data_IF_809628576002
#
_entry.id   IF_809628576002
#
_cell.length_a   1.000
_cell.length_b   1.000
_cell.length_c   1.000
_cell.angle_alpha   90.00
_cell.angle_beta   90.00
_cell.angle_gamma   90.00
#
_symmetry.space_group_name_H-M   'P 1'
#
loop_
_entity.id
_entity.type
_entity.pdbx_description
1 polymer ?
#
# COMPACT_ATOMS: atom_id res chain seq x y z
N UNK A 1 -6.85 -8.37 -63.69
CA UNK A 1 -8.04 -10.20 -62.95
C UNK A 1 -7.71 -9.87 -61.83
N UNK A 2 -8.61 -8.70 -60.81
CA UNK A 2 -8.45 -8.33 -59.11
C UNK A 2 -9.14 -9.64 -58.47
N UNK A 3 -8.70 -10.34 -58.07
CA UNK A 3 -9.51 -11.04 -57.27
C UNK A 3 -9.69 -10.26 -55.67
N UNK A 4 -11.35 -10.10 -56.15
CA UNK A 4 -11.67 -9.43 -54.56
C UNK A 4 -11.85 -10.47 -53.28
N UNK A 5 -10.88 -10.88 -52.44
CA UNK A 5 -11.55 -12.30 -51.91
C UNK A 5 -12.77 -11.46 -50.38
N UNK A 6 -13.87 -11.71 -50.98
CA UNK A 6 -15.00 -11.13 -50.56
C UNK A 6 -15.12 -12.13 -48.93
N UNK A 7 -14.47 -11.34 -47.81
CA UNK A 7 -14.73 -11.72 -46.61
C UNK A 7 -16.22 -11.66 -46.52
N UNK A 8 -16.81 -13.45 -45.90
CA UNK A 8 -18.34 -13.07 -45.94
C UNK A 8 -18.40 -12.27 -44.63
N UNK A 9 -19.78 -11.74 -44.34
CA UNK A 9 -20.11 -10.70 -43.38
C UNK A 9 -20.19 -11.83 -42.32
N UNK A 10 -20.91 -12.97 -42.01
CA UNK A 10 -20.90 -13.69 -41.31
C UNK A 10 -19.37 -14.39 -40.52
N UNK A 11 -18.40 -14.79 -41.12
CA UNK A 11 -17.39 -14.81 -40.70
C UNK A 11 -16.77 -13.29 -39.48
N UNK A 12 -17.21 -12.21 -40.05
CA UNK A 12 -17.05 -11.05 -39.28
C UNK A 12 -17.48 -11.07 -38.03
N UNK A 13 -18.91 -11.06 -37.99
CA UNK A 13 -19.77 -11.47 -36.84
C UNK A 13 -19.20 -12.15 -35.78
N UNK A 14 -18.54 -13.29 -36.16
CA UNK A 14 -18.47 -14.49 -35.39
C UNK A 14 -17.33 -14.49 -34.85
N UNK A 15 -16.14 -13.68 -35.39
CA UNK A 15 -14.89 -12.47 -35.41
C UNK A 15 -14.82 -12.23 -33.82
N UNK A 16 -16.23 -10.88 -34.36
CA UNK A 16 -16.09 -10.02 -33.51
C UNK A 16 -17.21 -10.15 -32.06
N UNK A 17 -17.53 -11.01 -32.02
CA UNK A 17 -18.47 -12.10 -31.19
C UNK A 17 -17.57 -12.31 -30.17
N UNK A 18 -16.57 -13.18 -30.80
CA UNK A 18 -15.24 -14.05 -29.67
C UNK A 18 -14.21 -13.32 -29.50
N UNK A 19 -13.88 -12.10 -30.21
CA UNK A 19 -13.11 -11.10 -29.38
C UNK A 19 -13.87 -10.25 -28.37
N UNK A 20 -15.12 -9.68 -28.12
CA UNK A 20 -16.26 -9.29 -27.06
C UNK A 20 -16.25 -9.85 -25.63
N UNK A 21 -16.56 -11.41 -26.23
CA UNK A 21 -16.58 -12.30 -25.06
C UNK A 21 -15.33 -12.82 -24.51
N UNK A 22 -13.41 -12.55 -25.23
CA UNK A 22 -12.75 -12.79 -24.67
C UNK A 22 -12.25 -11.33 -24.03
N UNK A 23 -12.49 -10.44 -24.18
CA UNK A 23 -12.75 -9.48 -23.94
C UNK A 23 -13.60 -9.01 -22.04
N UNK A 24 -14.71 -9.51 -22.09
CA UNK A 24 -15.21 -9.54 -21.14
C UNK A 24 -14.74 -10.83 -19.90
N UNK A 25 -14.24 -12.24 -20.73
CA UNK A 25 -13.75 -12.95 -19.58
C UNK A 25 -12.49 -12.31 -19.02
N UNK A 26 -12.18 -11.95 -19.70
CA UNK A 26 -10.90 -10.83 -19.22
C UNK A 26 -10.52 -10.06 -17.99
N UNK A 27 -11.71 -9.05 -18.16
CA UNK A 27 -12.23 -7.94 -17.45
C UNK A 27 -12.58 -9.17 -15.99
N UNK A 28 -13.40 -9.91 -15.94
CA UNK A 28 -13.97 -10.31 -15.10
C UNK A 28 -13.03 -11.28 -14.34
N UNK A 29 -12.26 -11.34 -14.92
CA UNK A 29 -10.93 -12.24 -14.42
C UNK A 29 -10.07 -11.32 -13.57
N UNK A 30 -9.63 -10.37 -14.30
CA UNK A 30 -8.70 -8.99 -13.47
C UNK A 30 -9.82 -8.57 -12.59
N UNK A 31 -10.83 -8.25 -12.61
CA UNK A 31 -11.10 -8.04 -11.31
C UNK A 31 -11.57 -8.96 -9.93
N UNK A 32 -11.68 -10.72 -10.66
CA UNK A 32 -11.58 -11.26 -9.51
C UNK A 32 -10.03 -11.34 -8.66
N UNK A 33 -9.56 -11.55 -9.82
CA UNK A 33 -7.82 -10.89 -9.40
C UNK A 33 -7.48 -9.90 -8.27
N UNK A 34 -8.14 -8.70 -8.68
CA UNK A 34 -7.90 -7.70 -7.71
C UNK A 34 -8.45 -7.57 -6.57
N UNK A 35 -9.89 -8.29 -6.11
CA UNK A 35 -10.93 -8.56 -4.88
C UNK A 35 -10.01 -9.34 -4.38
N UNK A 36 -9.61 -10.74 -4.97
CA UNK A 36 -8.82 -11.93 -3.92
C UNK A 36 -7.51 -11.39 -3.43
N UNK A 37 -6.63 -10.32 -4.47
CA UNK A 37 -5.47 -9.85 -4.15
C UNK A 37 -5.30 -8.82 -3.10
N UNK A 38 -6.50 -8.23 -3.18
CA UNK A 38 -6.64 -7.01 -2.13
C UNK A 38 -7.05 -7.77 -0.63
N UNK A 39 -7.59 -8.93 -0.66
CA UNK A 39 -8.32 -9.73 0.38
C UNK A 39 -6.52 -10.03 0.97
N UNK A 40 -6.29 -10.58 0.16
CA UNK A 40 -5.10 -11.04 0.26
C UNK A 40 -4.32 -10.65 1.51
N UNK A 41 -3.41 -9.29 0.55
CA UNK A 41 -2.85 -7.93 1.18
C UNK A 41 -3.25 -7.92 2.50
N UNK A 42 -4.61 -7.05 2.74
CA UNK A 42 -5.37 -6.86 3.96
C UNK A 42 -5.34 -7.85 5.05
N UNK A 43 -5.54 -9.19 5.08
CA UNK A 43 -5.65 -10.24 5.81
C UNK A 43 -4.07 -10.96 6.30
N UNK A 44 -2.97 -10.43 5.15
CA UNK A 44 -1.78 -10.98 5.22
C UNK A 44 -0.89 -9.96 6.18
N UNK A 45 -1.24 -8.55 5.96
CA UNK A 45 -0.16 -7.47 6.35
C UNK A 45 -1.02 -7.96 8.01
N UNK A 46 -2.72 -7.86 7.99
CA UNK A 46 -2.64 -8.47 9.77
C UNK A 46 -2.02 -9.39 10.57
N UNK A 47 -2.44 -10.70 9.55
CA UNK A 47 -1.23 -11.50 10.44
C UNK A 47 0.38 -11.34 10.98
N UNK A 48 1.06 -10.84 9.79
CA UNK A 48 2.34 -10.16 9.26
C UNK A 48 2.28 -9.33 10.70
N UNK A 49 1.75 -7.93 10.82
CA UNK A 49 1.53 -7.28 12.34
C UNK A 49 1.29 -7.77 13.44
N UNK A 50 0.39 -8.84 13.51
CA UNK A 50 0.24 -9.50 14.71
C UNK A 50 1.38 -10.17 15.33
N UNK A 51 1.77 -11.16 14.19
CA UNK A 51 2.83 -12.04 14.15
C UNK A 51 4.03 -11.00 14.80
N UNK A 52 4.65 -10.25 14.16
CA UNK A 52 5.68 -9.50 14.75
C UNK A 52 5.78 -8.45 15.95
N UNK A 53 4.24 -7.68 15.97
CA UNK A 53 4.29 -6.97 17.25
C UNK A 53 4.47 -8.22 18.41
N UNK A 54 3.45 -9.68 18.46
CA UNK A 54 3.63 -10.41 19.52
C UNK A 54 5.61 -11.49 19.52
N UNK A 55 6.31 -11.16 18.84
CA UNK A 55 7.40 -11.43 18.68
C UNK A 55 8.38 -10.27 19.66
N UNK A 56 8.05 -8.91 19.20
CA UNK A 56 8.61 -8.01 19.76
C UNK A 56 8.23 -7.58 21.31
N UNK A 57 7.13 -7.37 21.40
CA UNK A 57 6.79 -7.76 23.09
C UNK A 57 7.23 -8.90 23.73
N UNK A 58 7.29 -10.37 23.08
CA UNK A 58 8.79 -11.15 23.74
C UNK A 58 9.80 -11.04 23.93
N UNK A 59 10.42 -10.02 23.59
CA UNK A 59 11.62 -9.38 23.65
C UNK A 59 11.49 -8.03 24.11
N UNK A 60 10.67 -7.71 24.95
CA UNK A 60 10.61 -6.91 25.84
C UNK A 60 10.36 -5.30 25.09
N UNK A 61 10.36 -5.27 23.85
CA UNK A 61 9.97 -4.09 23.77
C UNK A 61 8.94 -3.13 23.60
N UNK A 62 9.47 -1.44 24.62
CA UNK A 62 7.99 -1.10 24.74
C UNK A 62 6.76 -0.47 23.77
N UNK A 63 5.72 -0.95 23.93
CA UNK A 63 4.57 -0.55 23.46
C UNK A 63 4.67 -0.10 22.03
N UNK A 64 5.16 1.28 22.96
CA UNK A 64 4.92 2.78 22.15
C UNK A 64 6.04 2.47 20.89
N UNK A 65 7.37 1.75 20.97
CA UNK A 65 7.99 1.88 19.48
C UNK A 65 7.39 0.67 19.09
N UNK A 66 6.36 -0.46 19.65
CA UNK A 66 5.81 -1.14 18.52
C UNK A 66 5.07 -0.69 17.57
N UNK A 67 3.93 0.05 18.37
CA UNK A 67 2.83 0.91 17.49
C UNK A 67 3.55 1.96 16.51
N UNK A 68 4.44 2.65 17.02
CA UNK A 68 4.79 3.60 15.98
C UNK A 68 5.93 3.07 14.95
N UNK A 69 6.33 1.94 15.02
CA UNK A 69 7.25 0.76 13.69
C UNK A 69 6.38 -0.06 13.18
N UNK A 70 6.31 -0.99 14.09
CA UNK A 70 5.66 -2.52 13.49
C UNK A 70 3.87 -2.26 12.80
N UNK A 71 3.65 -1.37 13.36
CA UNK A 71 2.03 -1.31 13.45
C UNK A 71 1.67 -0.44 12.36
N UNK A 72 2.39 0.88 12.68
CA UNK A 72 2.44 2.09 11.72
C UNK A 72 2.99 1.72 10.46
N UNK A 73 4.11 0.96 10.40
CA UNK A 73 4.58 0.02 8.90
C UNK A 73 3.61 -1.15 8.05
N UNK A 74 3.20 -1.64 9.07
CA UNK A 74 2.39 -2.82 8.86
C UNK A 74 0.93 -2.04 8.26
N UNK A 75 0.66 -1.43 7.86
CA UNK A 75 -0.70 -0.70 7.66
C UNK A 75 -0.21 -0.12 5.89
N UNK A 76 0.88 0.27 5.78
CA UNK A 76 1.16 0.62 4.57
C UNK A 76 1.96 -0.59 4.10
N UNK A 77 1.90 -1.78 4.31
CA UNK A 77 2.41 -3.56 3.82
C UNK A 77 2.04 -3.93 2.55
N UNK A 78 0.61 -3.15 2.35
CA UNK A 78 0.09 -3.54 1.11
C UNK A 78 0.19 -2.85 -0.14
N UNK A 79 0.29 -1.21 0.01
CA UNK A 79 1.15 -0.05 -0.30
C UNK A 79 2.39 -0.41 -1.04
N UNK A 80 3.25 -1.05 -0.51
CA UNK A 80 4.61 -1.32 -0.51
C UNK A 80 4.92 -2.31 -1.16
N UNK A 81 3.78 -3.80 -1.01
CA UNK A 81 4.08 -5.07 -1.60
C UNK A 81 3.64 -4.60 -3.11
N UNK A 82 2.53 -3.70 -3.09
CA UNK A 82 1.84 -3.91 -4.68
C UNK A 82 3.01 -2.96 -5.37
N UNK A 83 3.87 -1.76 -5.33
CA UNK A 83 5.00 -1.20 -5.99
C UNK A 83 5.92 -1.65 -5.98
N UNK A 84 6.62 -2.38 -5.16
CA UNK A 84 7.65 -3.29 -5.07
C UNK A 84 7.66 -4.27 -6.31
N UNK A 85 6.12 -5.03 -6.59
CA UNK A 85 6.08 -6.36 -7.52
C UNK A 85 5.89 -5.70 -8.74
N UNK A 86 4.68 -4.46 -8.64
CA UNK A 86 4.55 -3.63 -9.88
C UNK A 86 6.05 -3.61 -10.63
N UNK A 87 7.31 -2.34 -9.54
CA UNK A 87 8.63 -1.87 -10.51
C UNK A 87 9.33 -3.98 -10.53
N UNK A 88 9.27 -4.99 -10.17
CA UNK A 88 9.89 -6.16 -10.11
C UNK A 88 9.15 -6.25 -11.81
N UNK A 89 7.85 -6.37 -12.00
CA UNK A 89 7.42 -6.20 -13.21
C UNK A 89 7.34 -6.00 -14.38
N UNK A 90 8.41 -4.58 -14.20
CA UNK A 90 8.64 -3.60 -14.85
C UNK A 90 7.72 -2.45 -15.44
N UNK A 91 6.37 -2.72 -14.46
CA UNK A 91 5.24 -1.90 -14.85
C UNK A 91 5.26 -0.15 -13.68
N UNK A 92 6.55 0.22 -13.80
CA UNK A 92 7.40 1.16 -12.84
C UNK A 92 6.48 2.43 -12.49
N UNK A 93 5.23 2.60 -13.93
CA UNK A 93 4.10 3.77 -13.84
C UNK A 93 3.26 3.54 -12.98
N UNK A 94 3.07 1.99 -12.15
CA UNK A 94 1.90 1.47 -11.37
C UNK A 94 2.31 2.08 -10.02
N UNK A 95 3.73 1.60 -9.86
CA UNK A 95 4.68 1.75 -8.84
C UNK A 95 4.76 2.92 -8.26
N UNK A 96 4.95 3.77 -9.13
CA UNK A 96 4.76 5.10 -8.47
C UNK A 96 3.75 5.99 -8.40
N UNK A 97 2.68 5.47 -8.84
CA UNK A 97 1.35 5.82 -9.04
C UNK A 97 0.20 4.96 -7.61
N UNK A 98 0.54 4.26 -7.31
CA UNK A 98 0.31 3.55 -6.35
C UNK A 98 0.70 4.90 -5.36
N UNK A 99 2.24 4.12 -5.08
CA UNK A 99 2.58 5.54 -3.77
C UNK A 99 2.06 6.91 -4.05
N UNK A 100 1.84 7.67 -5.10
CA UNK A 100 1.26 8.59 -4.79
C UNK A 100 -0.06 8.74 -4.53
N UNK A 101 -0.77 7.80 -5.31
CA UNK A 101 -2.48 7.79 -5.18
C UNK A 101 -2.85 7.08 -3.58
N UNK A 102 -2.32 6.46 -3.13
CA UNK A 102 -2.12 6.25 -1.94
C UNK A 102 -2.44 7.72 -0.86
N UNK A 103 -0.88 7.91 -0.62
CA UNK A 103 -0.83 9.64 0.13
C UNK A 103 -2.04 10.29 -0.39
N UNK A 104 -2.62 10.74 -1.40
CA UNK A 104 -3.40 11.48 -1.82
C UNK A 104 -4.69 11.04 -1.13
N UNK A 105 -5.24 10.09 -1.46
CA UNK A 105 -6.09 9.33 -1.00
C UNK A 105 -6.30 9.01 0.36
N UNK A 106 -5.56 9.10 1.01
CA UNK A 106 -5.29 9.14 2.67
C UNK A 106 -5.11 10.70 3.05
N UNK A 107 -4.65 11.74 2.22
CA UNK A 107 -4.67 13.44 3.07
C UNK A 107 -5.87 13.92 2.77
N UNK A 108 -6.89 13.40 1.35
CA UNK A 108 -7.93 13.63 1.21
C UNK A 108 -9.17 13.69 1.45
N UNK A 109 -8.92 12.08 1.36
CA UNK A 109 -10.20 11.75 1.57
C UNK A 109 -10.26 10.86 2.91
N UNK A 110 -9.31 9.88 3.30
CA UNK A 110 -9.46 9.70 4.73
C UNK A 110 -9.69 10.97 5.90
N UNK A 111 -8.56 11.61 6.07
CA UNK A 111 -8.42 12.59 6.48
C UNK A 111 -9.74 13.85 6.29
N UNK A 112 -10.01 14.06 5.21
CA UNK A 112 -11.18 14.71 4.47
C UNK A 112 -12.84 14.01 5.20
N UNK A 113 -12.92 12.81 5.55
CA UNK A 113 -14.20 12.17 5.89
C UNK A 113 -14.38 12.30 7.54
N UNK A 114 -12.76 11.92 7.75
CA UNK A 114 -12.53 11.59 8.94
C UNK A 114 -13.11 13.72 9.91
N UNK A 115 -12.90 14.31 9.45
CA UNK A 115 -12.88 15.57 9.82
C UNK A 115 -14.39 16.33 9.42
N UNK A 116 -15.14 15.47 8.49
CA UNK A 116 -16.80 15.82 8.49
C UNK A 116 -17.44 15.08 10.03
N UNK A 117 -16.95 14.09 10.72
CA UNK A 117 -17.60 13.57 11.63
C UNK A 117 -16.88 14.15 13.36
N UNK A 118 -15.47 14.47 13.16
CA UNK A 118 -15.25 14.99 14.13
C UNK A 118 -13.81 15.66 14.01
N UNK A 119 -13.72 16.96 14.22
CA UNK A 119 -12.80 17.96 14.18
C UNK A 119 -11.08 17.07 14.80
N UNK A 120 -10.44 16.93 13.58
CA UNK A 120 -8.66 16.16 13.85
C UNK A 120 -8.32 17.48 14.70
N UNK A 121 -8.09 17.15 16.12
CA UNK A 121 -6.98 17.93 16.74
C UNK A 121 -4.90 17.66 15.93
N UNK A 122 -4.24 18.55 15.37
CA UNK A 122 -3.18 18.32 15.20
C UNK A 122 -2.09 18.63 15.98
N UNK A 123 -1.12 17.52 16.45
CA UNK A 123 -0.20 18.08 17.64
C UNK A 123 0.86 19.29 17.10
N UNK A 124 1.26 19.85 17.73
CA UNK A 124 2.10 20.97 17.11
C UNK A 124 3.69 20.16 17.27
N UNK A 125 3.73 19.05 17.25
CA UNK A 125 5.20 18.44 17.31
C UNK A 125 4.74 18.07 15.56
N UNK A 126 3.55 17.54 15.08
CA UNK A 126 3.10 16.99 14.00
C UNK A 126 3.16 18.00 12.83
N UNK A 127 3.00 19.08 13.26
CA UNK A 127 2.53 20.78 12.72
C UNK A 127 4.22 21.06 12.16
N UNK A 128 5.14 21.07 13.22
CA UNK A 128 6.62 21.89 12.86
C UNK A 128 7.40 20.64 12.37
N UNK A 129 7.56 19.20 12.90
CA UNK A 129 8.30 18.05 12.23
C UNK A 129 8.26 17.27 11.06
N UNK A 130 6.95 17.33 11.73
CA UNK A 130 6.45 15.72 10.59
C UNK A 130 6.05 16.71 8.97
N UNK A 131 5.32 17.29 9.35
CA UNK A 131 4.68 18.09 8.01
C UNK A 131 5.63 18.70 6.94
N UNK A 132 6.98 19.10 7.63
CA UNK A 132 7.93 19.99 6.84
C UNK A 132 8.91 19.06 6.39
N UNK A 133 9.09 17.96 6.74
CA UNK A 133 9.66 16.45 6.30
C UNK A 133 8.82 15.74 5.48
N UNK A 134 7.23 15.47 5.62
CA UNK A 134 6.13 14.97 4.65
C UNK A 134 7.04 15.95 3.13
N UNK A 135 6.84 17.36 3.27
CA UNK A 135 6.64 18.14 2.31
C UNK A 135 8.36 17.77 1.61
N UNK A 136 8.93 18.40 2.34
CA UNK A 136 10.34 17.58 2.07
C UNK A 136 11.08 16.69 0.81
N UNK A 137 10.25 15.01 1.77
CA UNK A 137 10.14 13.96 0.71
C UNK A 137 9.65 14.36 -0.56
N UNK A 138 8.52 14.92 -0.41
CA UNK A 138 7.68 14.63 -1.84
C UNK A 138 8.49 15.65 -2.52
N UNK A 139 8.89 17.16 -2.24
CA UNK A 139 9.59 17.88 -3.11
C UNK A 139 10.68 17.09 -3.80
N UNK A 140 11.40 16.13 -2.92
CA UNK A 140 12.88 15.40 -3.38
C UNK A 140 12.15 14.53 -4.38
N UNK A 141 11.23 13.98 -3.85
CA UNK A 141 10.32 12.97 -5.28
C UNK A 141 10.33 13.83 -6.33
N UNK A 142 9.64 14.94 -6.49
CA UNK A 142 8.99 15.64 -7.68
C UNK A 142 10.62 16.35 -8.17
N UNK A 143 11.71 16.57 -7.77
CA UNK A 143 12.75 17.12 -8.31
C UNK A 143 13.48 15.78 -8.68
N UNK A 144 13.79 14.72 -8.40
CA UNK A 144 14.51 13.29 -8.94
C UNK A 144 13.76 12.99 -9.96
N UNK A 145 12.58 13.13 -9.93
CA UNK A 145 11.42 12.97 -10.90
C UNK A 145 11.65 13.94 -12.45
N UNK A 146 11.43 14.76 -12.27
CA UNK A 146 11.34 16.14 -12.95
C UNK A 146 12.81 15.98 -13.73
N UNK A 147 14.03 16.18 -12.97
CA UNK A 147 15.53 15.89 -13.45
C UNK A 147 15.78 14.74 -14.42
N UNK A 148 15.55 13.57 -14.01
CA UNK A 148 16.03 12.32 -14.51
C UNK A 148 15.03 11.44 -15.22
N UNK A 149 13.55 11.85 -15.11
CA UNK A 149 12.22 11.06 -15.85
C UNK A 149 12.13 9.96 -15.51
N UNK A 150 13.03 9.27 -14.56
CA UNK A 150 13.50 7.88 -13.65
C UNK A 150 14.17 8.21 -12.91
N UNK A 151 13.67 6.80 -11.25
CA UNK A 151 13.85 6.84 -10.31
C UNK A 151 14.97 6.08 -10.54
N UNK A 152 16.10 6.41 -10.09
CA UNK A 152 17.08 4.90 -10.55
C UNK A 152 17.58 3.99 -9.07
N UNK A 153 18.83 3.81 -9.24
CA UNK A 153 19.02 2.82 -8.10
C UNK A 153 19.51 3.72 -6.87
N UNK A 154 20.33 5.09 -7.31
CA UNK A 154 21.13 5.93 -6.70
C UNK A 154 20.03 6.78 -6.05
N UNK A 155 18.64 7.10 -6.42
CA UNK A 155 17.25 8.09 -5.82
C UNK A 155 17.16 6.96 -5.00
N UNK A 156 16.81 5.41 -4.90
CA UNK A 156 15.97 4.70 -4.30
C UNK A 156 17.09 4.32 -2.76
N UNK A 157 18.29 4.31 -2.69
CA UNK A 157 19.24 4.59 -1.99
C UNK A 157 19.36 5.64 -0.92
N UNK A 158 18.99 6.89 -1.55
CA UNK A 158 18.88 8.21 -0.96
C UNK A 158 17.45 8.34 -0.02
N UNK A 159 16.19 7.55 -0.81
CA UNK A 159 15.40 7.53 0.08
C UNK A 159 15.15 6.73 0.97
N UNK A 160 15.45 5.61 1.05
CA UNK A 160 16.15 4.50 1.82
C UNK A 160 16.55 5.15 3.56
N UNK A 161 17.78 5.88 2.77
CA UNK A 161 18.70 6.38 4.18
C UNK A 161 17.74 7.49 4.14
N UNK A 162 16.88 8.78 3.69
CA UNK A 162 15.96 9.34 3.85
C UNK A 162 15.13 8.76 5.19
N UNK A 163 14.38 7.55 4.69
CA UNK A 163 13.27 7.09 5.43
C UNK A 163 14.20 6.34 6.88
N UNK A 164 14.93 5.62 7.00
CA UNK A 164 15.62 5.48 8.22
C UNK A 164 16.22 6.25 8.62
N UNK A 165 16.70 7.83 8.66
CA UNK A 165 16.85 8.85 9.41
C UNK A 165 15.76 9.30 10.24
N UNK A 166 14.51 9.31 9.27
CA UNK A 166 13.32 9.65 9.48
C UNK A 166 12.77 8.70 11.18
N UNK A 167 12.58 7.47 10.76
CA UNK A 167 11.83 6.44 11.78
C UNK A 167 13.02 6.65 13.10
N UNK A 168 14.64 7.11 12.90
CA UNK A 168 15.44 7.24 14.14
C UNK A 168 14.97 8.61 14.56
N UNK A 169 14.63 9.51 14.10
CA UNK A 169 14.10 10.69 14.52
C UNK A 169 13.41 10.56 15.54
N UNK A 170 12.47 10.32 14.86
CA UNK A 170 10.77 10.25 15.23
C UNK A 170 10.74 9.18 16.45
N UNK A 171 11.61 7.67 16.78
CA UNK A 171 11.80 7.13 17.92
C UNK A 171 12.50 7.67 18.59
N UNK A 172 13.82 8.17 18.15
CA UNK A 172 14.47 8.97 19.89
C UNK A 172 13.36 10.38 19.87
N UNK A 173 13.02 10.99 19.31
CA UNK A 173 11.78 12.17 19.88
C UNK A 173 10.79 12.02 20.75
N UNK A 174 10.25 11.08 20.37
CA UNK A 174 9.18 9.85 21.42
C UNK A 174 9.69 9.14 22.50
N UNK A 175 10.67 8.79 22.59
CA UNK A 175 11.42 8.40 23.64
C UNK A 175 11.60 9.50 24.55
N UNK A 176 12.11 10.80 24.21
CA UNK A 176 12.22 11.65 25.20
C UNK A 176 11.40 12.32 25.54
N UNK A 177 10.35 12.65 24.41
CA UNK A 177 9.07 13.35 25.41
C UNK A 177 8.50 12.28 26.30
N UNK A 178 8.92 12.67 27.79
CA UNK A 178 8.20 12.13 28.90
C UNK A 178 6.69 12.99 29.13
N UNK A 179 5.79 13.47 28.45
CA UNK A 179 4.64 14.15 27.80
C UNK A 179 3.07 13.34 27.10
N UNK A 180 3.96 12.14 27.24
CA UNK A 180 2.83 11.31 26.71
C UNK A 180 1.32 11.34 27.81
N UNK A 181 0.85 11.28 28.14
CA UNK A 181 -0.13 11.32 29.32
C UNK A 181 -0.50 9.61 29.25
N UNK A 182 -0.55 9.43 31.07
CA UNK A 182 -1.07 7.66 31.34
C UNK A 182 -2.30 7.60 30.84
N UNK A 183 -2.77 8.30 30.19
CA UNK A 183 -4.23 7.98 29.59
C UNK A 183 -3.86 7.67 28.19
N UNK A 184 -3.32 8.16 27.43
CA UNK A 184 -2.36 8.09 25.98
C UNK A 184 -1.54 6.47 26.10
N UNK A 185 -0.64 6.30 27.03
CA UNK A 185 0.28 5.20 27.29
C UNK A 185 -0.78 3.88 27.71
N UNK A 186 -2.08 4.23 28.36
CA UNK A 186 -2.66 3.56 28.11
C UNK A 186 -3.09 2.82 27.16
N UNK A 187 -3.83 3.80 26.35
CA UNK A 187 -4.50 3.19 25.09
C UNK A 187 -3.72 2.67 23.98
N UNK A 188 -2.39 3.23 23.90
CA UNK A 188 -1.41 2.27 22.97
C UNK A 188 -0.79 0.88 23.39
N UNK A 189 -1.18 0.99 24.95
CA UNK A 189 -0.35 -0.94 25.89
C UNK A 189 -1.69 -1.33 25.47
N UNK A 190 -2.92 -1.16 25.49
CA UNK A 190 -4.45 -1.70 25.02
C UNK A 190 -4.86 -2.39 23.93
N UNK A 191 -4.08 -1.10 23.05
CA UNK A 191 -4.46 -1.56 21.33
C UNK A 191 -2.73 -2.44 21.26
N UNK A 192 -1.77 -2.44 21.60
CA UNK A 192 -0.88 -3.58 21.50
C UNK A 192 -1.26 -4.43 22.30
N UNK A 193 -1.76 -4.56 23.09
CA UNK A 193 -2.40 -6.22 24.13
C UNK A 193 -3.29 -6.65 22.72
N UNK A 194 -4.45 -6.04 22.28
CA UNK A 194 -5.55 -7.03 21.45
C UNK A 194 -4.71 -7.11 20.08
N UNK A 195 -3.72 -6.32 19.54
CA UNK A 195 -2.92 -6.59 18.07
C UNK A 195 -2.00 -8.13 18.40
N UNK A 196 -1.41 -7.81 19.82
CA UNK A 196 -0.46 -8.70 20.28
C UNK A 196 -1.31 -9.89 20.87
N UNK A 197 -2.48 -10.89 20.66
CA UNK A 197 -2.52 -12.35 21.67
C UNK A 197 -1.18 -12.60 22.12
N UNK A 198 -1.83 -12.94 22.68
CA UNK A 198 -0.80 -14.51 23.52
C UNK A 198 -0.38 -15.55 22.58
N UNK A 199 0.37 -15.27 21.73
CA UNK A 199 0.40 -16.39 20.71
C UNK A 199 1.92 -16.97 21.12
N UNK A 200 1.72 -18.38 20.74
CA UNK A 200 2.82 -19.51 20.97
C UNK A 200 3.93 -18.94 19.90
N UNK A 201 5.72 -19.46 19.84
CA UNK A 201 6.45 -18.96 19.78
C UNK A 201 6.19 -19.66 17.94
N UNK A 202 5.98 -20.41 18.08
CA UNK A 202 5.40 -21.02 16.67
C UNK A 202 4.40 -20.97 15.94
N UNK A 203 3.53 -20.28 16.57
CA UNK A 203 2.49 -19.36 15.75
C UNK A 203 2.62 -17.56 15.57
N UNK A 204 3.30 -17.27 16.36
CA UNK A 204 3.96 -16.02 16.09
C UNK A 204 4.88 -16.44 14.08
N UNK A 205 5.36 -17.45 14.34
CA UNK A 205 6.15 -17.80 12.87
C UNK A 205 5.35 -18.22 11.73
N UNK A 206 4.37 -18.65 12.16
CA UNK A 206 3.17 -19.23 11.27
C UNK A 206 2.93 -17.70 10.75
N UNK A 207 2.36 -16.97 11.66
CA UNK A 207 1.64 -15.60 11.06
C UNK A 207 2.34 -14.89 10.45
N UNK A 208 3.89 -14.40 10.74
CA UNK A 208 4.92 -13.70 10.33
C UNK A 208 4.78 -14.55 8.51
N UNK A 209 5.37 -15.77 8.82
CA UNK A 209 5.52 -16.72 7.05
C UNK A 209 4.56 -16.75 6.50
N UNK A 210 3.11 -17.10 6.86
CA UNK A 210 1.68 -16.49 6.11
C UNK A 210 1.96 -15.53 5.85
N UNK A 211 1.81 -15.06 6.31
CA UNK A 211 1.74 -13.17 6.36
C UNK A 211 2.26 -12.81 5.46
N UNK A 212 3.34 -13.01 5.51
CA UNK A 212 4.25 -12.50 4.35
C UNK A 212 4.18 -13.13 3.06
N UNK A 213 3.78 -14.82 2.94
CA UNK A 213 3.34 -14.89 1.73
C UNK A 213 1.97 -14.67 1.08
N UNK A 214 1.41 -14.31 2.14
CA UNK A 214 -0.25 -13.68 1.52
C UNK A 214 -0.29 -12.39 0.68
N UNK A 215 0.77 -11.15 1.49
CA UNK A 215 0.68 -10.29 0.86
C UNK A 215 2.33 -10.28 -0.44
N UNK A 216 2.55 -11.47 -0.62
CA UNK A 216 3.41 -11.63 -1.85
C UNK A 216 2.31 -12.11 -2.69
N UNK A 217 1.34 -13.02 -2.52
CA UNK A 217 0.94 -13.44 -4.10
C UNK A 217 -0.40 -12.42 -3.96
N UNK A 218 -1.08 -11.52 -2.68
CA UNK A 218 -1.91 -10.60 -3.30
C UNK A 218 -1.34 -9.46 -4.07
N UNK A 219 -0.45 -8.94 -3.63
CA UNK A 219 0.28 -8.17 -4.36
C UNK A 219 0.83 -8.50 -6.16
N UNK A 220 1.30 -9.74 -6.36
CA UNK A 220 1.00 -10.38 -7.76
C UNK A 220 -0.04 -10.49 -8.15
N UNK A 221 -1.35 -10.62 -7.49
CA UNK A 221 -2.99 -10.28 -8.12
C UNK A 221 -3.37 -9.35 -8.34
N UNK A 222 -3.14 -7.99 -7.45
CA UNK A 222 -3.51 -6.81 -7.71
C UNK A 222 -2.59 -6.90 -9.05
N UNK A 223 -0.86 -6.34 -8.93
CA UNK A 223 -0.69 -5.90 -9.99
C UNK A 223 -0.97 -6.79 -11.46
N UNK A 224 -0.96 -8.03 -11.43
CA UNK A 224 -1.76 -8.90 -12.95
C UNK A 224 -3.04 -8.29 -13.29
N UNK A 225 -4.36 -8.35 -12.27
CA UNK A 225 -5.50 -7.34 -12.61
C UNK A 225 -5.27 -6.35 -13.18
N UNK A 226 -4.85 -5.23 -12.30
CA UNK A 226 -4.53 -3.95 -12.96
C UNK A 226 -4.40 -3.77 -13.90
N UNK A 227 -3.01 -4.26 -14.32
CA UNK A 227 -2.46 -4.20 -16.19
C UNK A 227 -3.38 -4.98 -16.41
N UNK A 228 -3.76 -5.56 -16.64
CA UNK A 228 -4.96 -6.91 -17.45
C UNK A 228 -6.40 -5.46 -17.73
N UNK A 229 -6.65 -4.66 -16.66
CA UNK A 229 -7.77 -3.70 -17.25
C UNK A 229 -7.21 -2.73 -17.50
N UNK A 230 -5.86 -2.11 -17.20
CA UNK A 230 -5.21 -1.25 -18.02
C UNK A 230 -5.15 -1.24 -19.56
N UNK A 231 -4.48 -2.67 -19.66
CA UNK A 231 -4.66 -2.94 -21.36
C UNK A 231 -5.69 -2.85 -21.64
N UNK A 232 -6.72 -3.85 -21.54
CA UNK A 232 -8.40 -4.27 -21.95
C UNK A 232 -8.85 -2.77 -21.82
N UNK A 233 -9.18 -1.84 -21.24
CA UNK A 233 -9.59 -0.43 -20.88
C UNK A 233 -8.91 0.72 -21.74
N UNK A 234 -7.94 -0.22 -22.69
CA UNK A 234 -7.04 0.83 -22.95
C UNK A 234 -6.55 2.42 -22.09
N UNK A 235 -6.62 2.13 -20.62
CA UNK A 235 -6.31 3.16 -20.32
C UNK A 235 -5.20 2.80 -19.42
N UNK A 236 -3.94 3.87 -18.52
CA UNK A 236 -2.77 3.67 -18.78
C UNK A 236 -2.68 3.07 -17.42
N UNK A 237 -1.55 2.61 -16.96
CA UNK A 237 -1.08 2.05 -16.00
C UNK A 237 -0.87 3.37 -14.94
N UNK A 238 -0.91 4.16 -14.95
CA UNK A 238 -0.92 5.61 -14.39
C UNK A 238 -2.22 5.97 -13.44
N UNK A 239 -2.87 5.91 -14.66
CA UNK A 239 -4.43 6.13 -14.09
C UNK A 239 -5.19 5.06 -13.43
N UNK A 240 -5.25 3.82 -13.13
CA UNK A 240 -5.00 2.52 -12.26
C UNK A 240 -4.25 2.53 -11.48
N UNK A 241 -3.06 2.73 -11.22
CA UNK A 241 -2.67 2.95 -10.19
C UNK A 241 -2.82 4.37 -9.02
N UNK A 242 -3.20 5.25 -9.76
CA UNK A 242 -3.55 6.15 -9.03
C UNK A 242 -4.90 6.01 -8.54
N UNK A 243 -5.78 5.78 -9.35
CA UNK A 243 -7.39 4.91 -8.64
C UNK A 243 -7.75 3.85 -7.90
N UNK A 244 -7.97 2.76 -8.72
CA UNK A 244 -8.44 1.65 -8.17
C UNK A 244 -7.22 0.94 -7.29
N UNK A 245 -5.90 1.00 -7.55
CA UNK A 245 -4.82 0.36 -6.87
C UNK A 245 -4.80 1.08 -5.55
N UNK A 246 -4.45 2.33 -5.52
CA UNK A 246 -4.24 3.22 -4.61
C UNK A 246 -5.61 3.26 -3.42
N UNK A 247 -6.90 3.30 -4.23
CA UNK A 247 -7.93 3.41 -3.56
C UNK A 247 -7.75 2.05 -2.19
N UNK A 248 -7.73 0.74 -3.57
CA UNK A 248 -7.75 -0.61 -2.73
C UNK A 248 -6.96 -1.28 -1.47
N UNK A 249 -5.70 -0.74 -1.66
CA UNK A 249 -4.55 -0.67 -0.90
C UNK A 249 -4.75 0.05 0.48
N UNK A 250 -5.70 1.36 0.54
CA UNK A 250 -5.25 2.55 1.36
C UNK A 250 -7.00 2.39 2.35
N UNK A 251 -7.96 1.82 1.33
CA UNK A 251 -9.19 1.50 2.18
C UNK A 251 -8.53 0.61 3.48
N UNK A 252 -8.21 -0.21 3.78
CA UNK A 252 -8.28 -1.31 5.15
C UNK A 252 -8.07 -0.12 6.31
N UNK A 253 -6.74 1.11 5.79
CA UNK A 253 -6.73 2.45 7.22
C UNK A 253 -7.57 2.78 7.99
N UNK A 254 -8.70 3.47 7.14
CA UNK A 254 -9.67 4.24 8.05
C UNK A 254 -10.50 3.17 9.07
N UNK A 255 -10.61 2.02 8.92
CA UNK A 255 -11.54 0.80 10.21
C UNK A 255 -10.82 0.61 11.08
N UNK A 256 -9.20 0.89 11.44
CA UNK A 256 -8.36 0.67 12.43
C UNK A 256 -8.07 1.53 13.60
N UNK A 257 -9.52 2.57 13.53
CA UNK A 257 -9.40 3.86 14.47
C UNK A 257 -10.55 3.91 14.97
#
# INVERSE_FOLDING_TARGET
>A
MFSTNGCRPEGRAVHLFMEEKDMIITIITALLLLIVGFILLVKGADFFVEGSASVAKKLKIPSLVIGMTIVAMGTSLPECSVSIIASMNGSNSLSISNAVGSNIFNLMVVCGICTLFIPLEVAKDTIKRDFPLSIACALLLLFTGYTSMTLGRTEGIVFLICFAFFILIMVKSTMKSRKISNEEMQEIDEEIEEISENLSGIKCLLYIVGGAIAIKFGGDFVVNGATSIARTAGVTETVIGLTIVALGTSLPEPVSY
#
